data_IF_888804967442
#
_entry.id   IF_888804967442
#
_cell.length_a   1.000
_cell.length_b   1.000
_cell.length_c   1.000
_cell.angle_alpha   90.00
_cell.angle_beta   90.00
_cell.angle_gamma   90.00
#
_symmetry.space_group_name_H-M   'P 1'
#
loop_
_entity.id
_entity.type
_entity.pdbx_description
1 polymer ?
#
# COMPACT_ATOMS: atom_id res chain seq x y z
N UNK A 1 67.88 13.20 56.14
CA UNK A 1 66.63 12.53 55.87
C UNK A 1 65.47 12.86 55.51
N UNK A 2 65.51 14.24 55.24
CA UNK A 2 63.79 15.08 54.95
C UNK A 2 63.83 14.96 53.65
N UNK A 3 64.77 15.76 52.53
CA UNK A 3 65.10 15.91 51.48
C UNK A 3 64.82 15.09 50.16
N UNK A 4 64.80 13.81 50.27
CA UNK A 4 64.47 11.95 49.73
C UNK A 4 63.21 12.56 49.59
N UNK A 5 62.08 12.12 51.15
CA UNK A 5 61.20 12.23 50.93
C UNK A 5 60.29 13.04 49.76
N UNK A 6 60.82 14.07 49.80
CA UNK A 6 60.26 15.58 49.29
C UNK A 6 60.52 15.51 47.57
N UNK A 7 61.75 15.20 47.27
CA UNK A 7 61.75 14.62 45.85
C UNK A 7 60.95 13.59 45.23
N UNK A 8 60.82 12.28 46.25
CA UNK A 8 59.47 11.06 45.54
C UNK A 8 58.55 11.48 45.71
N UNK A 9 58.20 12.22 46.27
CA UNK A 9 56.85 12.47 46.37
C UNK A 9 55.97 13.53 45.24
N UNK A 10 57.13 14.29 44.74
CA UNK A 10 57.01 15.83 44.13
C UNK A 10 56.94 14.64 42.49
N UNK A 11 58.02 13.79 42.42
CA UNK A 11 57.86 13.09 41.09
C UNK A 11 57.01 12.04 40.89
N UNK A 12 56.04 11.96 42.03
CA UNK A 12 55.24 10.82 41.81
C UNK A 12 54.16 11.99 41.78
N UNK A 13 53.63 12.84 41.98
CA UNK A 13 52.78 13.87 41.70
C UNK A 13 52.90 14.33 39.96
N UNK A 14 53.79 14.59 39.56
CA UNK A 14 54.37 14.80 38.45
C UNK A 14 53.84 14.47 36.88
N UNK A 15 54.23 12.70 37.21
CA UNK A 15 53.69 11.62 36.84
C UNK A 15 52.30 11.29 36.29
N UNK A 16 51.52 11.57 37.53
CA UNK A 16 50.43 11.29 37.48
C UNK A 16 49.86 12.61 37.18
N UNK A 17 49.94 13.72 36.88
CA UNK A 17 49.52 14.93 36.31
C UNK A 17 49.71 14.79 34.88
N UNK A 18 50.75 14.05 34.76
CA UNK A 18 51.10 13.73 32.69
C UNK A 18 50.15 13.27 32.30
N UNK A 19 50.03 11.66 32.89
CA UNK A 19 49.25 11.00 32.73
C UNK A 19 47.38 11.71 32.78
N UNK A 20 47.34 12.03 33.35
CA UNK A 20 45.71 13.22 33.60
C UNK A 20 45.84 13.73 32.41
N UNK A 21 46.89 14.37 31.98
CA UNK A 21 46.36 15.33 31.02
C UNK A 21 46.62 14.91 29.65
N UNK A 22 47.47 13.54 29.67
CA UNK A 22 47.74 13.20 28.10
C UNK A 22 46.23 12.34 28.10
N UNK A 23 45.29 11.79 28.86
CA UNK A 23 44.13 11.11 29.09
C UNK A 23 42.88 12.49 28.71
N UNK A 24 42.90 13.94 29.02
CA UNK A 24 42.45 14.36 29.03
C UNK A 24 42.03 15.16 27.31
N UNK A 25 43.86 15.37 26.89
CA UNK A 25 43.86 15.40 25.67
C UNK A 25 42.96 14.45 24.59
N UNK A 26 43.50 13.32 24.74
CA UNK A 26 42.89 11.67 24.08
C UNK A 26 41.09 12.32 24.08
N UNK A 27 40.27 12.62 25.55
CA UNK A 27 39.18 12.99 25.45
C UNK A 27 38.91 14.37 24.69
N UNK A 28 39.61 15.44 24.41
CA UNK A 28 39.62 16.36 23.65
C UNK A 28 38.83 16.13 21.91
N UNK A 29 40.03 15.64 21.42
CA UNK A 29 40.06 14.84 20.33
C UNK A 29 39.21 14.01 20.04
N UNK A 30 38.36 13.15 20.97
CA UNK A 30 37.26 12.67 20.71
C UNK A 30 35.72 13.02 20.66
N UNK A 31 35.88 14.12 21.54
CA UNK A 31 34.90 14.87 21.35
C UNK A 31 34.72 15.60 20.10
N UNK A 32 35.76 16.50 19.36
CA UNK A 32 35.65 17.38 18.38
C UNK A 32 35.14 16.53 17.24
N UNK A 33 35.74 15.06 17.38
CA UNK A 33 35.57 14.16 16.56
C UNK A 33 34.10 13.51 16.42
N UNK A 34 33.11 13.84 16.98
CA UNK A 34 32.49 13.20 17.92
C UNK A 34 31.19 14.37 17.14
N UNK A 35 31.71 16.13 17.52
CA UNK A 35 31.10 17.16 17.21
C UNK A 35 31.55 17.09 15.40
N UNK A 36 31.82 17.29 15.04
CA UNK A 36 32.43 16.97 13.59
C UNK A 36 31.50 16.07 12.60
N UNK A 37 31.71 14.97 13.34
CA UNK A 37 30.42 13.65 12.90
C UNK A 37 29.33 14.24 13.17
N UNK A 38 29.04 14.59 13.99
CA UNK A 38 27.20 15.17 14.10
C UNK A 38 26.77 16.58 13.20
N UNK A 39 27.79 17.36 13.17
CA UNK A 39 27.46 18.29 12.23
C UNK A 39 27.40 17.92 11.06
N UNK A 40 28.47 16.79 10.39
CA UNK A 40 27.92 16.18 9.27
C UNK A 40 26.50 15.80 8.65
N UNK A 41 26.21 14.72 9.63
CA UNK A 41 25.12 13.97 9.80
C UNK A 41 23.96 14.94 9.67
N UNK A 42 23.94 16.25 10.37
CA UNK A 42 22.71 16.96 10.68
C UNK A 42 23.02 18.00 9.13
N UNK A 43 24.10 18.69 8.51
CA UNK A 43 24.21 18.95 7.15
C UNK A 43 23.76 17.84 5.85
N UNK A 44 23.53 16.44 6.51
CA UNK A 44 23.16 15.22 5.06
C UNK A 44 21.52 15.56 5.25
N UNK A 45 20.82 15.66 6.61
CA UNK A 45 19.26 15.85 6.75
C UNK A 45 19.28 17.32 6.04
N UNK A 46 19.53 18.02 5.81
CA UNK A 46 18.83 19.17 5.24
C UNK A 46 18.53 19.38 4.20
N UNK A 47 19.80 18.74 2.86
CA UNK A 47 19.97 18.71 1.63
C UNK A 47 18.06 18.00 0.83
N UNK A 48 17.80 16.71 1.77
CA UNK A 48 16.87 16.32 1.12
C UNK A 48 15.17 16.75 1.56
N UNK A 49 15.60 17.91 2.43
CA UNK A 49 14.08 18.85 3.03
C UNK A 49 13.82 19.80 1.92
N UNK A 50 14.95 20.43 1.59
CA UNK A 50 14.28 21.24 0.51
C UNK A 50 14.18 21.15 -0.70
N UNK A 51 14.63 20.02 -0.91
CA UNK A 51 14.10 19.32 -2.38
C UNK A 51 12.65 18.62 -2.07
N UNK A 52 11.97 18.37 -1.08
CA UNK A 52 10.69 17.73 -0.90
C UNK A 52 10.26 18.81 -0.67
N UNK A 53 10.07 20.27 -0.31
CA UNK A 53 9.36 20.89 -0.24
C UNK A 53 9.32 22.10 -1.63
N UNK A 54 10.23 22.31 -2.26
CA UNK A 54 10.21 22.61 -4.03
C UNK A 54 9.20 21.10 -4.30
N UNK A 55 9.28 20.26 -4.60
CA UNK A 55 8.47 19.31 -5.19
C UNK A 55 7.38 19.28 -4.54
N UNK A 56 7.12 19.40 -3.78
CA UNK A 56 5.58 19.99 -2.94
C UNK A 56 4.69 21.30 -3.32
N UNK A 57 5.44 22.16 -3.19
CA UNK A 57 4.77 23.42 -3.62
C UNK A 57 5.05 23.27 -5.64
N UNK A 58 5.30 22.98 -6.28
CA UNK A 58 4.77 22.21 -7.73
C UNK A 58 3.75 21.77 -8.04
N UNK A 59 3.77 20.42 -7.05
CA UNK A 59 2.48 19.03 -7.33
C UNK A 59 1.57 20.51 -6.68
N UNK A 60 1.60 20.93 -5.89
CA UNK A 60 0.29 21.97 -5.36
C UNK A 60 0.22 22.80 -6.76
N UNK A 61 0.55 23.52 -7.08
CA UNK A 61 0.22 24.42 -7.65
C UNK A 61 -0.31 23.81 -9.38
N UNK A 62 0.47 22.51 -9.72
CA UNK A 62 -0.54 21.35 -10.91
C UNK A 62 -1.64 21.18 -10.22
N UNK A 63 -2.01 20.53 -9.15
CA UNK A 63 -3.62 20.72 -8.42
C UNK A 63 -4.51 21.63 -8.61
N UNK A 64 -4.05 22.78 -8.11
CA UNK A 64 -4.71 23.94 -8.33
C UNK A 64 -5.01 24.97 -9.62
N UNK A 65 -3.86 24.21 -11.02
CA UNK A 65 -4.31 24.46 -12.42
C UNK A 65 -5.09 23.59 -13.05
N UNK A 66 -5.48 22.19 -12.80
CA UNK A 66 -6.37 21.81 -12.91
C UNK A 66 -7.04 21.87 -12.18
N UNK A 67 -7.55 21.97 -11.20
CA UNK A 67 -9.05 22.35 -10.62
C UNK A 67 -9.79 23.84 -11.19
N UNK A 68 -8.83 24.60 -11.46
CA UNK A 68 -9.19 25.55 -11.98
C UNK A 68 -9.62 25.52 -13.72
N UNK A 69 -9.07 24.45 -14.62
CA UNK A 69 -9.50 23.95 -15.86
C UNK A 69 -10.27 23.45 -15.25
N UNK A 70 -10.93 22.23 -14.76
CA UNK A 70 -12.07 21.66 -14.29
C UNK A 70 -13.18 22.21 -14.08
N UNK A 71 -13.31 23.68 -12.91
CA UNK A 71 -13.84 24.03 -12.44
C UNK A 71 -14.72 25.43 -13.83
N UNK A 72 -13.60 25.63 -14.93
CA UNK A 72 -14.13 26.57 -16.19
C UNK A 72 -14.61 25.43 -17.13
N UNK A 73 -14.35 24.26 -17.13
CA UNK A 73 -15.33 23.58 -17.93
C UNK A 73 -16.12 22.93 -17.84
N UNK A 74 -16.44 23.02 -16.21
CA UNK A 74 -18.05 22.27 -15.65
C UNK A 74 -18.99 23.79 -15.63
N UNK A 75 -18.20 25.57 -15.70
CA UNK A 75 -19.04 26.46 -15.72
C UNK A 75 -19.21 27.09 -17.54
N UNK A 76 -18.35 26.66 -18.26
CA UNK A 76 -18.38 26.60 -19.72
C UNK A 76 -19.89 25.58 -20.23
N UNK A 77 -20.35 24.31 -19.11
CA UNK A 77 -21.05 23.50 -19.21
C UNK A 77 -22.04 23.91 -18.71
N UNK A 78 -22.27 24.46 -17.75
CA UNK A 78 -23.22 25.07 -17.18
C UNK A 78 -24.13 26.16 -18.23
N UNK A 79 -23.33 27.46 -18.65
CA UNK A 79 -23.71 28.14 -19.31
C UNK A 79 -24.52 27.24 -20.80
N UNK A 80 -23.49 27.00 -21.16
CA UNK A 80 -24.45 26.17 -22.33
C UNK A 80 -25.88 25.32 -22.35
N UNK A 81 -25.73 25.03 -21.29
CA UNK A 81 -27.07 24.73 -20.28
C UNK A 81 -28.28 25.58 -20.43
N UNK A 82 -28.20 27.18 -20.35
CA UNK A 82 -28.43 28.02 -19.92
C UNK A 82 -28.65 29.10 -21.30
N UNK A 83 -28.70 28.69 -22.59
CA UNK A 83 -29.23 28.97 -23.52
C UNK A 83 -29.88 27.72 -24.44
N UNK A 84 -30.94 27.15 -23.72
CA UNK A 84 -32.11 26.99 -24.56
C UNK A 84 -32.86 28.26 -25.11
N UNK A 85 -32.46 28.20 -26.10
CA UNK A 85 -34.08 29.32 -27.08
C UNK A 85 -35.42 29.10 -26.56
N UNK A 86 -36.31 29.97 -25.78
CA UNK A 86 -37.17 29.62 -25.38
C UNK A 86 -38.08 30.04 -26.42
N UNK A 87 -38.39 29.95 -27.66
CA UNK A 87 -39.25 29.34 -28.81
C UNK A 87 -40.47 29.30 -28.27
N UNK A 88 -41.38 30.50 -28.37
CA UNK A 88 -42.43 30.08 -27.66
C UNK A 88 -43.33 29.28 -29.33
N UNK A 89 -43.69 27.72 -28.64
CA UNK A 89 -45.20 27.59 -29.50
C UNK A 89 -46.21 27.41 -28.98
N UNK A 90 -47.64 27.92 -29.78
CA UNK A 90 -48.70 27.84 -29.36
C UNK A 90 -49.53 26.32 -29.21
N UNK A 91 -50.29 26.53 -28.44
CA UNK A 91 -51.22 25.27 -28.07
C UNK A 91 -51.00 23.76 -29.10
N UNK A 92 -51.21 22.92 -28.45
CA UNK A 92 -51.82 21.77 -28.94
C UNK A 92 -50.99 20.51 -29.72
N UNK A 93 -50.27 19.82 -28.83
CA UNK A 93 -50.31 18.62 -29.30
C UNK A 93 -50.16 17.83 -28.26
N UNK A 94 -51.22 16.94 -27.91
CA UNK A 94 -51.03 15.93 -26.83
C UNK A 94 -49.85 14.25 -27.25
N UNK A 95 -48.54 14.68 -26.66
CA UNK A 95 -47.90 13.26 -26.67
C UNK A 95 -48.68 12.45 -26.07
N UNK A 96 -48.87 11.11 -26.62
CA UNK A 96 -49.96 10.04 -26.00
C UNK A 96 -48.79 10.19 -25.04
N UNK A 97 -49.35 8.84 -24.15
CA UNK A 97 -48.64 8.26 -22.95
C UNK A 97 -47.90 7.07 -23.41
N UNK A 98 -47.68 6.57 -25.15
CA UNK A 98 -46.93 5.59 -25.08
C UNK A 98 -45.38 5.64 -25.02
N UNK A 99 -45.17 6.71 -25.37
CA UNK A 99 -43.67 7.05 -25.52
C UNK A 99 -42.46 6.68 -24.20
N UNK A 100 -42.95 7.18 -23.13
CA UNK A 100 -42.55 7.11 -21.88
C UNK A 100 -42.65 5.73 -21.46
N UNK A 101 -43.34 4.71 -21.67
CA UNK A 101 -43.65 3.72 -21.13
C UNK A 101 -42.77 2.71 -21.63
N UNK A 102 -42.41 2.71 -23.18
CA UNK A 102 -41.04 2.05 -23.72
C UNK A 102 -39.52 2.65 -23.66
N UNK A 103 -39.43 3.68 -22.95
CA UNK A 103 -38.17 4.08 -22.28
C UNK A 103 -38.23 3.29 -20.80
N UNK A 104 -39.51 3.35 -19.91
CA UNK A 104 -38.82 2.89 -18.81
C UNK A 104 -38.95 1.47 -18.74
N UNK A 105 -39.91 1.02 -19.42
CA UNK A 105 -39.55 -0.40 -20.20
C UNK A 105 -38.35 -1.12 -20.58
N UNK A 106 -37.57 -0.41 -21.55
CA UNK A 106 -36.07 -0.75 -22.02
C UNK A 106 -35.24 -0.34 -20.42
N UNK A 107 -35.62 0.69 -20.04
CA UNK A 107 -34.41 0.35 -18.46
C UNK A 107 -34.45 -0.76 -17.62
N UNK A 108 -36.12 -1.05 -17.44
CA UNK A 108 -35.52 -2.04 -16.53
C UNK A 108 -35.59 -3.28 -17.18
N UNK A 109 -36.11 -3.55 -18.33
CA UNK A 109 -35.37 -4.65 -19.19
C UNK A 109 -34.02 -4.90 -19.31
N UNK A 110 -33.03 -3.47 -19.61
CA UNK A 110 -31.59 -4.00 -19.41
C UNK A 110 -30.92 -3.95 -18.00
N UNK A 111 -31.77 -3.60 -16.96
CA UNK A 111 -31.25 -3.34 -15.80
C UNK A 111 -31.96 -5.26 -14.85
N UNK A 112 -32.73 -5.84 -15.46
CA UNK A 112 -33.53 -6.98 -15.29
C UNK A 112 -32.48 -8.35 -15.77
N UNK A 113 -31.87 -7.51 -17.00
CA UNK A 113 -30.55 -8.38 -17.92
C UNK A 113 -29.41 -8.46 -17.51
N UNK A 114 -29.30 -7.32 -17.01
CA UNK A 114 -27.81 -7.15 -16.16
C UNK A 114 -27.96 -7.80 -14.61
N UNK A 115 -29.11 -8.26 -13.74
CA UNK A 115 -29.68 -8.65 -12.54
C UNK A 115 -28.96 -10.10 -12.99
N UNK A 116 -30.13 -10.73 -13.91
CA UNK A 116 -29.85 -11.73 -14.83
C UNK A 116 -28.34 -12.62 -15.19
N UNK A 117 -27.69 -11.35 -15.80
CA UNK A 117 -26.27 -12.18 -15.91
C UNK A 117 -25.82 -12.18 -14.81
N UNK A 118 -25.83 -11.35 -14.07
CA UNK A 118 -24.84 -11.65 -12.74
C UNK A 118 -25.47 -12.71 -11.79
N UNK A 119 -26.81 -12.81 -11.54
CA UNK A 119 -27.29 -14.37 -11.10
C UNK A 119 -27.00 -15.62 -11.80
N UNK A 120 -26.42 -15.67 -13.15
CA UNK A 120 -26.16 -16.48 -14.31
C UNK A 120 -24.74 -16.52 -13.39
N UNK A 121 -23.90 -15.90 -14.21
CA UNK A 121 -22.78 -16.03 -13.27
C UNK A 121 -22.27 -16.14 -11.85
N UNK A 122 -23.01 -15.82 -10.70
CA UNK A 122 -23.02 -16.33 -9.94
C UNK A 122 -22.98 -17.99 -9.75
N UNK A 123 -24.52 -18.20 -10.60
CA UNK A 123 -24.52 -19.87 -10.69
C UNK A 123 -23.38 -20.64 -11.50
N UNK A 124 -22.75 -19.90 -11.69
CA UNK A 124 -21.33 -21.02 -12.73
C UNK A 124 -20.53 -20.81 -11.70
N UNK A 125 -20.49 -19.72 -10.85
CA UNK A 125 -19.73 -19.63 -9.98
C UNK A 125 -18.66 -20.85 -9.08
N UNK A 126 -17.05 -21.32 -9.26
CA UNK A 126 -16.66 -22.32 -8.93
C UNK A 126 -17.16 -22.90 -7.42
N UNK A 127 -17.08 -24.35 -7.27
CA UNK A 127 -17.98 -24.72 -5.87
C UNK A 127 -16.65 -24.20 -5.18
N UNK A 128 -16.83 -24.11 -3.74
CA UNK A 128 -15.83 -24.15 -2.55
C UNK A 128 -14.77 -24.82 -2.60
N UNK A 129 -14.58 -25.91 -3.20
CA UNK A 129 -13.90 -27.33 -3.52
C UNK A 129 -12.78 -26.66 -4.74
N UNK A 130 -13.34 -26.46 -4.92
CA UNK A 130 -12.41 -25.38 -6.64
C UNK A 130 -11.78 -24.02 -6.36
N UNK A 131 -11.90 -23.70 -4.88
CA UNK A 131 -11.30 -22.34 -4.96
C UNK A 131 -9.72 -22.73 -4.58
N UNK A 132 -8.87 -21.66 -4.81
CA UNK A 132 -7.21 -22.11 -4.39
C UNK A 132 -7.10 -22.32 -2.77
N UNK A 133 -6.66 -23.75 -2.68
CA UNK A 133 -5.78 -24.26 -1.17
C UNK A 133 -4.69 -23.11 -0.82
N UNK A 134 -5.21 -22.50 0.53
CA UNK A 134 -4.24 -21.84 1.26
C UNK A 134 -3.64 -22.53 2.48
N UNK A 135 -2.47 -22.76 2.73
CA UNK A 135 -2.09 -23.39 3.43
C UNK A 135 -1.43 -22.23 4.73
N UNK A 136 -1.22 -21.49 4.33
CA UNK A 136 -0.27 -20.09 5.32
C UNK A 136 1.04 -20.99 5.29
N UNK A 137 1.55 -22.01 4.18
CA UNK A 137 2.89 -22.18 4.19
C UNK A 137 3.66 -22.06 3.20
N UNK A 138 4.37 -21.19 2.62
CA UNK A 138 4.88 -20.77 1.45
C UNK A 138 5.68 -19.25 1.71
N UNK A 139 6.21 -19.06 0.54
CA UNK A 139 6.28 -17.69 -0.05
C UNK A 139 5.49 -16.95 -1.25
N UNK A 140 4.73 -16.17 -0.88
CA UNK A 140 3.71 -15.61 -1.49
C UNK A 140 2.12 -16.13 -1.43
N UNK A 141 1.95 -17.52 -0.60
CA UNK A 141 1.30 -18.17 -0.65
C UNK A 141 -0.21 -17.31 -0.37
N UNK A 142 -0.22 -16.55 0.61
CA UNK A 142 -1.04 -15.70 0.72
C UNK A 142 -1.54 -14.31 0.04
N UNK A 143 -0.54 -13.36 -0.98
CA UNK A 143 -0.91 -12.47 -1.38
C UNK A 143 -1.63 -13.10 -3.02
N UNK A 144 -1.21 -14.31 -3.32
CA UNK A 144 -1.82 -15.67 -4.90
C UNK A 144 -2.64 -15.78 -4.33
N UNK A 145 -3.38 -16.35 -2.89
CA UNK A 145 -4.73 -16.43 -2.51
C UNK A 145 -5.46 -15.07 -2.61
N UNK A 146 -5.19 -14.05 -2.14
CA UNK A 146 -6.20 -13.14 -2.12
C UNK A 146 -6.54 -12.16 -3.44
N UNK A 147 -5.28 -12.42 -4.02
CA UNK A 147 -5.57 -12.18 -5.46
C UNK A 147 -6.44 -13.00 -6.53
N UNK A 148 -6.43 -14.44 -6.28
CA UNK A 148 -7.33 -15.37 -7.30
C UNK A 148 -9.05 -15.30 -6.51
N UNK A 149 -8.91 -14.62 -5.08
CA UNK A 149 -10.52 -14.54 -5.10
C UNK A 149 -11.21 -13.17 -5.37
N UNK A 150 -10.04 -12.29 -5.54
CA UNK A 150 -10.83 -10.91 -6.06
C UNK A 150 -10.91 -11.43 -7.55
N UNK A 151 -10.07 -11.93 -8.29
CA UNK A 151 -10.48 -12.71 -9.69
C UNK A 151 -11.91 -13.25 -9.93
N UNK A 152 -11.90 -14.26 -8.75
CA UNK A 152 -13.02 -14.63 -8.88
C UNK A 152 -14.30 -13.78 -8.36
N UNK A 153 -14.02 -12.91 -7.13
CA UNK A 153 -15.49 -12.05 -7.71
C UNK A 153 -15.88 -11.04 -8.47
N UNK A 154 -14.49 -10.60 -9.23
CA UNK A 154 -15.03 -10.30 -10.63
C UNK A 154 -15.25 -10.80 -11.99
N UNK A 155 -14.72 -11.79 -11.99
CA UNK A 155 -14.96 -12.86 -13.31
C UNK A 155 -16.66 -13.56 -12.67
N UNK A 156 -17.07 -13.60 -11.61
CA UNK A 156 -18.64 -14.16 -11.23
C UNK A 156 -19.62 -13.19 -10.61
N UNK A 157 -18.75 -12.02 -10.56
CA UNK A 157 -19.46 -10.83 -10.09
C UNK A 157 -19.99 -11.69 -8.01
N UNK A 158 -19.41 -12.12 -7.48
CA UNK A 158 -19.29 -12.97 -6.51
C UNK A 158 -19.70 -11.38 -5.45
N UNK A 159 -20.94 -11.99 -4.53
CA UNK A 159 -20.78 -10.79 -2.92
C UNK A 159 -20.16 -11.42 -2.16
N UNK A 160 -19.74 -10.10 -1.57
CA UNK A 160 -18.55 -10.14 -0.04
C UNK A 160 -19.15 -11.88 0.98
N UNK A 161 -20.67 -10.83 1.15
CA UNK A 161 -21.14 -12.31 1.49
C UNK A 161 -21.08 -14.19 1.33
N UNK A 162 -21.04 -14.16 0.02
CA UNK A 162 -21.10 -15.63 -0.46
C UNK A 162 -19.66 -15.80 -0.29
N UNK A 163 -18.35 -15.07 -1.08
CA UNK A 163 -17.35 -14.91 -0.02
C UNK A 163 -16.79 -15.39 1.12
N UNK A 164 -17.34 -14.85 2.35
CA UNK A 164 -17.36 -15.20 3.39
C UNK A 164 -17.90 -16.26 4.07
N UNK A 165 -19.46 -16.48 3.59
CA UNK A 165 -19.66 -17.78 3.48
C UNK A 165 -18.60 -19.09 3.36
N UNK A 166 -18.42 -19.14 2.01
CA UNK A 166 -17.00 -19.75 1.60
C UNK A 166 -16.16 -19.87 1.98
N UNK A 167 -15.39 -19.17 2.85
CA UNK A 167 -14.11 -18.68 2.76
C UNK A 167 -13.26 -19.66 3.70
N UNK A 168 -14.26 -20.45 4.77
CA UNK A 168 -13.87 -21.84 5.41
C UNK A 168 -13.43 -22.70 4.54
N UNK A 169 -13.61 -22.82 3.37
CA UNK A 169 -13.28 -24.11 2.14
C UNK A 169 -11.43 -24.24 2.06
N UNK A 170 -11.34 -23.22 1.55
CA UNK A 170 -9.80 -23.19 1.07
C UNK A 170 -8.71 -22.83 2.17
N UNK A 171 -8.94 -23.59 3.54
CA UNK A 171 -8.09 -22.95 4.32
C UNK A 171 -7.64 -24.52 4.86
N UNK A 172 -6.60 -24.77 4.84
CA UNK A 172 -5.92 -26.21 4.78
C UNK A 172 -5.07 -25.78 6.16
N UNK A 173 -4.89 -26.85 7.03
CA UNK A 173 -4.03 -27.03 8.04
C UNK A 173 -3.91 -25.94 8.81
N UNK A 174 -2.60 -25.56 9.19
CA UNK A 174 -2.26 -24.05 10.34
C UNK A 174 -3.41 -23.03 10.15
N UNK A 175 -3.62 -22.41 8.59
CA UNK A 175 -4.32 -21.71 8.52
C UNK A 175 -5.84 -22.16 8.74
N UNK A 176 -6.44 -23.20 8.80
CA UNK A 176 -7.28 -23.44 9.01
C UNK A 176 -8.04 -23.61 10.39
N UNK A 177 -7.02 -23.38 11.22
CA UNK A 177 -7.14 -23.24 12.74
C UNK A 177 -7.07 -22.01 12.91
N UNK A 178 -5.90 -21.29 12.42
CA UNK A 178 -6.14 -19.59 12.82
C UNK A 178 -7.44 -18.80 12.37
N UNK A 179 -8.09 -19.31 11.64
CA UNK A 179 -9.35 -18.73 10.49
C UNK A 179 -10.77 -19.08 11.73
N UNK A 180 -10.48 -20.56 12.53
CA UNK A 180 -11.58 -20.86 12.92
C UNK A 180 -11.26 -20.03 14.58
N UNK A 181 -10.47 -19.36 15.13
CA UNK A 181 -10.22 -18.54 16.08
C UNK A 181 -10.15 -17.00 15.93
N UNK A 182 -9.69 -16.67 14.43
CA UNK A 182 -10.36 -15.11 14.60
C UNK A 182 -12.17 -15.38 14.66
N UNK A 183 -12.62 -16.02 13.64
CA UNK A 183 -13.59 -16.10 13.40
C UNK A 183 -14.97 -16.04 14.37
N UNK A 184 -14.26 -16.32 15.56
CA UNK A 184 -14.91 -16.77 17.26
C UNK A 184 -14.77 -15.48 17.98
N UNK A 185 -13.54 -14.58 17.33
CA UNK A 185 -13.95 -12.85 18.11
C UNK A 185 -14.22 -12.41 16.91
N UNK A 186 -14.45 -12.56 15.61
CA UNK A 186 -14.52 -11.17 14.73
C UNK A 186 -15.78 -11.02 14.57
N UNK A 187 -17.07 -10.49 14.33
CA UNK A 187 -18.76 -10.18 14.62
C UNK A 187 -18.28 -9.99 12.79
N UNK A 188 -17.87 -9.26 12.14
CA UNK A 188 -18.33 -8.78 11.13
C UNK A 188 -17.23 -9.60 10.19
N UNK A 189 -18.00 -10.30 9.04
CA UNK A 189 -17.83 -10.62 8.21
C UNK A 189 -17.74 -10.10 6.36
N UNK A 190 -17.01 -9.30 6.53
CA UNK A 190 -16.85 -9.00 4.95
C UNK A 190 -15.40 -9.09 4.60
N UNK A 191 -15.08 -9.56 3.35
CA UNK A 191 -13.95 -9.78 3.00
C UNK A 191 -13.06 -8.61 2.76
N UNK A 192 -13.22 -7.35 2.82
CA UNK A 192 -11.92 -6.42 2.66
C UNK A 192 -11.53 -6.41 4.50
N UNK A 193 -12.39 -6.67 5.22
CA UNK A 193 -11.61 -7.35 6.96
C UNK A 193 -10.83 -8.52 6.41
N UNK A 194 -11.41 -9.61 6.21
CA UNK A 194 -10.37 -10.70 5.84
C UNK A 194 -9.23 -11.08 5.33
N UNK A 195 -9.64 -9.66 4.43
CA UNK A 195 -7.87 -9.62 3.32
C UNK A 195 -6.72 -8.92 4.32
N UNK A 196 -7.66 -7.83 4.83
CA UNK A 196 -6.15 -7.49 6.20
C UNK A 196 -6.20 -7.90 6.91
N UNK A 197 -6.59 -8.82 7.75
CA UNK A 197 -6.55 -9.84 8.67
C UNK A 197 -5.37 -11.47 7.96
N UNK A 198 -5.57 -11.33 7.02
CA UNK A 198 -4.68 -12.59 6.42
C UNK A 198 -3.37 -11.72 5.91
N UNK A 199 -3.56 -10.69 5.40
CA UNK A 199 -1.77 -9.61 5.02
C UNK A 199 -1.51 -9.39 6.84
N UNK A 200 -1.98 -9.07 7.71
CA UNK A 200 -1.63 -8.75 9.38
C UNK A 200 -1.08 -10.43 9.69
N UNK A 201 -1.73 -11.04 9.24
CA UNK A 201 -1.16 -12.53 10.07
C UNK A 201 0.14 -13.15 9.28
N UNK A 202 -0.27 -12.64 7.77
CA UNK A 202 1.10 -13.55 6.93
C UNK A 202 2.31 -12.93 6.36
N UNK A 203 2.01 -11.20 6.17
CA UNK A 203 2.82 -10.07 6.09
C UNK A 203 3.65 -9.44 6.87
N UNK A 204 4.01 -10.54 8.28
CA UNK A 204 5.17 -9.96 9.11
C UNK A 204 6.08 -9.46 8.59
N UNK A 205 6.81 -8.52 10.28
CA UNK A 205 8.07 -8.11 9.38
C UNK A 205 9.15 -9.17 9.04
N UNK A 206 9.21 -10.46 9.56
CA UNK A 206 10.36 -11.15 9.31
C UNK A 206 9.86 -11.73 7.14
N UNK A 207 8.40 -11.85 7.36
CA UNK A 207 8.08 -12.39 5.87
C UNK A 207 8.54 -11.15 5.23
N UNK A 208 7.90 -10.08 5.70
CA UNK A 208 8.75 -8.36 4.51
C UNK A 208 10.12 -8.44 4.25
N UNK A 209 11.14 -8.57 5.41
CA UNK A 209 12.31 -8.80 5.49
C UNK A 209 12.85 -9.76 4.32
N UNK A 210 12.15 -11.15 4.39
CA UNK A 210 12.61 -12.45 3.50
C UNK A 210 12.26 -11.52 1.94
N UNK A 211 11.05 -10.65 2.07
CA UNK A 211 10.56 -10.35 0.25
C UNK A 211 11.57 -9.01 0.15
N UNK A 212 12.04 -8.07 1.07
CA UNK A 212 13.01 -7.04 0.34
C UNK A 212 14.30 -7.68 0.48
N UNK A 213 15.31 -8.63 1.11
CA UNK A 213 15.96 -9.50 0.83
C UNK A 213 16.00 -10.59 -0.76
N UNK A 214 15.21 -10.56 -1.07
CA UNK A 214 14.70 -11.97 -2.46
C UNK A 214 14.63 -10.26 -3.55
N UNK A 215 14.09 -9.18 -3.30
CA UNK A 215 14.00 -8.12 -4.00
C UNK A 215 15.97 -8.00 -3.95
N UNK A 216 16.16 -7.27 -3.53
CA UNK A 216 17.58 -7.16 -3.23
C UNK A 216 18.76 -8.11 -4.47
N UNK A 217 18.32 -9.28 -3.93
CA UNK A 217 19.06 -10.21 -4.43
C UNK A 217 19.10 -10.88 -5.97
N UNK A 218 17.51 -10.50 -6.35
CA UNK A 218 16.86 -10.74 -7.67
C UNK A 218 17.94 -9.65 -8.83
N UNK A 219 19.19 -9.17 -8.80
CA UNK A 219 19.83 -8.77 -9.96
C UNK A 219 19.12 -9.32 -11.26
N UNK A 220 19.73 -8.86 -12.38
CA UNK A 220 19.83 -8.93 -13.61
C UNK A 220 20.68 -9.67 -14.05
N UNK A 221 20.88 -11.08 -14.29
CA UNK A 221 22.30 -11.51 -15.22
C UNK A 221 22.07 -11.58 -16.55
N UNK A 222 22.64 -10.67 -17.44
CA UNK A 222 22.51 -10.63 -19.15
C UNK A 222 22.51 -12.01 -19.33
N UNK A 223 23.66 -12.84 -18.87
CA UNK A 223 24.27 -14.27 -19.46
C UNK A 223 23.32 -15.20 -19.06
N UNK A 224 22.56 -14.72 -18.15
CA UNK A 224 21.67 -16.06 -17.64
C UNK A 224 20.68 -16.15 -17.57
N UNK A 225 19.73 -14.81 -17.88
CA UNK A 225 18.14 -13.77 -17.40
C UNK A 225 17.75 -13.55 -18.59
N UNK A 226 16.43 -13.88 -18.89
CA UNK A 226 15.74 -13.75 -20.15
C UNK A 226 14.83 -11.77 -18.90
N UNK A 227 15.23 -10.74 -19.42
CA UNK A 227 14.81 -9.51 -19.41
C UNK A 227 13.36 -9.15 -18.85
N UNK A 228 12.46 -10.28 -19.82
CA UNK A 228 11.16 -10.50 -19.24
C UNK A 228 10.57 -11.05 -18.06
N UNK A 229 11.50 -11.98 -17.90
CA UNK A 229 10.97 -12.82 -16.79
C UNK A 229 11.66 -12.27 -15.47
N UNK A 230 12.52 -11.77 -15.54
CA UNK A 230 13.10 -10.62 -14.31
C UNK A 230 12.71 -9.50 -14.01
N UNK A 231 12.05 -9.21 -15.02
CA UNK A 231 11.24 -8.03 -14.66
C UNK A 231 9.79 -8.00 -14.50
N UNK A 232 9.54 -9.37 -14.96
CA UNK A 232 8.37 -9.44 -14.07
C UNK A 232 8.17 -10.35 -13.10
N UNK A 233 9.39 -10.68 -11.96
CA UNK A 233 9.97 -11.55 -10.75
C UNK A 233 9.43 -9.86 -10.01
N UNK A 234 10.26 -9.06 -10.20
CA UNK A 234 10.62 -7.82 -9.50
C UNK A 234 9.54 -7.25 -9.71
N UNK A 235 8.52 -7.02 -11.12
CA UNK A 235 7.31 -6.51 -10.52
C UNK A 235 6.43 -7.44 -9.33
N UNK A 236 6.22 -8.84 -9.42
CA UNK A 236 5.84 -9.07 -8.54
C UNK A 236 6.40 -9.18 -6.96
N UNK A 237 7.24 -9.00 -6.83
CA UNK A 237 8.21 -8.61 -5.27
C UNK A 237 7.31 -7.21 -4.96
N UNK A 238 7.48 -6.56 -5.62
CA UNK A 238 6.96 -5.02 -5.23
C UNK A 238 5.50 -5.19 -5.06
N UNK A 239 4.83 -5.43 -5.86
CA UNK A 239 3.03 -5.48 -5.81
C UNK A 239 3.16 -6.25 -4.22
N UNK A 240 3.64 -7.26 -3.98
CA UNK A 240 4.18 -8.04 -2.61
C UNK A 240 4.00 -6.95 -1.48
N UNK A 241 5.15 -6.74 -1.10
CA UNK A 241 5.38 -5.30 -0.38
C UNK A 241 4.91 -4.17 -0.79
N UNK A 242 4.30 -3.59 -1.59
CA UNK A 242 3.34 -2.97 -1.46
C UNK A 242 1.67 -2.73 -2.26
N UNK A 243 0.98 -3.92 -1.22
CA UNK A 243 -0.54 -4.32 -2.03
C UNK A 243 -1.78 -3.26 -1.81
#
# INVERSE_FOLDING_TARGET
>A
MKDIKDKTLKINYDVSIDNITEKLNKLSISVEKFEENNSSHQKLLLDPVEKTDEARMNLKEDIQSETRLITEKMDKINEAKLYIPKLSTPFSQIRSPFKAKEEIKNLFKTYLNHKGNKLVLRKEAPQSKEWPTFTGEGEYDHMSFIKTIEMLQEDYAITEELITARLHSPFEKYSKRWYYGIRQTNSKNTWSLWKQEIITKWANDAWRYKIENEFENSFFDPGKDKTLTQLLKQAEILNALYP
#
